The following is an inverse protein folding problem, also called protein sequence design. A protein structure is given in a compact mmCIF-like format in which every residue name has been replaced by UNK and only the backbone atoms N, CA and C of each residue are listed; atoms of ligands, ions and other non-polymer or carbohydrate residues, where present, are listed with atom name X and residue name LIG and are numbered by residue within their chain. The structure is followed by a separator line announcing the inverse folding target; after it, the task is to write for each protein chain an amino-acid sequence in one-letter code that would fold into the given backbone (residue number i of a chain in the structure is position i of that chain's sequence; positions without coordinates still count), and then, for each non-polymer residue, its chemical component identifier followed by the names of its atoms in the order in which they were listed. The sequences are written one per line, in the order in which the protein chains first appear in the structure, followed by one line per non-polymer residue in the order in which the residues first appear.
data_IF_321072857158
#
_entry.id   IF_321072857158
#
_cell.length_a   1.000
_cell.length_b   1.000
_cell.length_c   1.000
_cell.angle_alpha   90.00
_cell.angle_beta   90.00
_cell.angle_gamma   90.00
#
_symmetry.space_group_name_H-M   'P 1'
#
loop_
_entity.id
_entity.type
_entity.pdbx_description
1 polymer ?
#
# COMPACT_ATOMS: atom_id res chain seq x y z
N UNK A 1 17.11 -5.70 1.73
CA UNK A 1 17.89 -4.47 1.01
C UNK A 1 16.93 -3.47 0.19
N UNK A 2 17.19 -3.65 -1.19
CA UNK A 2 15.76 -2.58 -1.56
C UNK A 2 14.81 -1.62 -1.72
N UNK A 3 13.72 -2.92 -1.16
CA UNK A 3 12.65 -2.68 -0.31
C UNK A 3 12.82 -1.28 0.90
N UNK A 4 13.58 -1.52 2.00
CA UNK A 4 14.15 -0.87 2.89
C UNK A 4 14.71 0.69 2.29
N UNK A 5 15.74 -0.07 1.57
CA UNK A 5 16.10 1.40 1.00
C UNK A 5 15.08 2.17 0.44
N UNK A 6 14.23 1.97 -0.52
CA UNK A 6 13.09 2.45 -0.87
C UNK A 6 12.00 3.54 -0.30
N UNK A 7 11.53 2.31 0.85
CA UNK A 7 11.15 3.16 1.83
C UNK A 7 11.87 4.62 3.21
N UNK A 8 13.01 3.84 3.10
CA UNK A 8 13.54 4.88 3.68
C UNK A 8 14.12 6.42 2.66
N UNK A 9 14.07 6.18 1.66
CA UNK A 9 14.43 6.65 0.78
C UNK A 9 13.03 8.07 0.42
N UNK A 10 11.84 7.44 0.73
CA UNK A 10 10.47 7.86 0.38
C UNK A 10 9.83 8.64 1.89
N UNK A 11 10.94 8.59 2.56
CA UNK A 11 10.70 9.80 3.77
C UNK A 11 10.10 8.71 4.88
N UNK A 12 9.85 7.71 4.84
CA UNK A 12 9.85 6.47 6.01
C UNK A 12 10.54 6.45 7.41
N UNK A 13 10.22 5.30 7.78
CA UNK A 13 11.16 4.71 9.41
C UNK A 13 12.52 4.17 8.76
N UNK A 14 13.51 4.44 9.40
CA UNK A 14 14.53 3.38 9.62
C UNK A 14 14.02 2.08 10.40
N UNK A 15 14.40 0.79 9.26
CA UNK A 15 13.81 -0.86 9.16
C UNK A 15 15.03 -1.73 9.33
N UNK A 16 15.01 -2.12 10.44
CA UNK A 16 16.16 -3.01 10.82
C UNK A 16 15.64 -4.24 9.27
N UNK A 17 17.33 -4.46 9.05
CA UNK A 17 17.35 -5.78 8.16
C UNK A 17 18.48 -6.69 8.47
N UNK A 18 18.24 -8.10 7.74
CA UNK A 18 19.52 -8.93 7.96
C UNK A 18 19.58 -9.19 6.66
N UNK A 19 21.30 -9.27 6.42
CA UNK A 19 21.91 -10.24 4.99
C UNK A 19 21.88 -11.92 5.41
N UNK A 20 22.44 -12.73 4.02
CA UNK A 20 22.57 -13.85 4.15
C UNK A 20 21.61 -14.96 3.47
N UNK A 21 20.76 -14.31 2.83
CA UNK A 21 20.13 -14.99 2.03
C UNK A 21 20.60 -15.32 0.69
N UNK A 22 20.69 -17.18 0.86
CA UNK A 22 21.63 -17.77 -0.45
C UNK A 22 20.53 -17.60 -1.57
N UNK A 23 20.99 -17.41 -2.40
CA UNK A 23 20.83 -17.32 -3.78
C UNK A 23 20.17 -19.16 -4.07
N UNK A 24 19.05 -19.18 -4.45
CA UNK A 24 18.39 -20.84 -4.72
C UNK A 24 19.42 -21.09 -6.30
N UNK A 25 19.46 -22.39 -6.13
CA UNK A 25 20.39 -23.32 -6.99
C UNK A 25 19.20 -23.08 -8.82
N UNK A 26 19.61 -23.72 -9.52
CA UNK A 26 18.54 -22.99 -10.96
C UNK A 26 18.05 -24.46 -10.99
N UNK A 27 16.68 -24.48 -10.92
CA UNK A 27 15.67 -25.68 -10.77
C UNK A 27 15.10 -25.93 -9.39
N UNK A 28 15.67 -25.25 -7.88
CA UNK A 28 14.68 -25.03 -6.76
C UNK A 28 13.63 -24.59 -6.65
N UNK A 29 12.82 -24.56 -6.49
CA UNK A 29 11.81 -23.49 -5.99
C UNK A 29 11.21 -23.77 -4.20
N UNK A 30 11.15 -23.11 -3.57
CA UNK A 30 10.79 -22.76 -2.17
C UNK A 30 9.48 -22.20 -1.61
N UNK A 31 8.95 -22.20 -2.78
CA UNK A 31 7.05 -21.44 -2.94
C UNK A 31 5.95 -22.72 -3.07
N UNK A 32 5.07 -22.82 -2.51
CA UNK A 32 4.05 -22.94 -2.52
C UNK A 32 2.57 -22.23 -2.98
N UNK A 33 1.90 -22.41 -4.08
CA UNK A 33 1.41 -21.91 -4.65
C UNK A 33 0.22 -21.47 -3.18
N UNK A 34 -0.36 -19.76 -3.70
CA UNK A 34 -1.34 -19.33 -2.80
C UNK A 34 -1.11 -18.74 -1.42
N UNK A 35 0.08 -18.45 -1.46
CA UNK A 35 1.02 -17.45 -0.22
C UNK A 35 0.34 -16.02 -0.30
N UNK A 36 -0.09 -15.25 -1.17
CA UNK A 36 -0.26 -14.16 -1.50
C UNK A 36 -1.91 -13.49 -1.33
N UNK A 37 -1.89 -12.58 -0.49
CA UNK A 37 -3.22 -12.24 -0.53
C UNK A 37 -4.05 -11.86 -1.82
N UNK A 38 -5.01 -12.21 -2.26
CA UNK A 38 -6.24 -12.00 -3.20
C UNK A 38 -6.47 -10.02 -3.22
N UNK A 39 -6.14 -9.27 -4.12
CA UNK A 39 -6.96 -7.88 -3.91
C UNK A 39 -8.22 -8.05 -3.97
N UNK A 40 -8.56 -8.75 -4.31
CA UNK A 40 -10.24 -8.90 -4.68
C UNK A 40 -11.53 -9.34 -3.48
N UNK A 41 -10.50 -9.83 -2.70
CA UNK A 41 -10.80 -10.68 -1.42
C UNK A 41 -11.54 -9.72 -0.26
N UNK A 42 -12.99 -10.01 0.05
CA UNK A 42 -13.70 -8.69 1.01
C UNK A 42 -13.71 -9.56 1.96
N UNK A 43 -13.44 -10.89 2.45
CA UNK A 43 -13.91 -11.73 3.84
C UNK A 43 -12.36 -11.26 4.57
N UNK A 44 -12.24 -10.67 5.55
CA UNK A 44 -10.95 -10.51 6.58
C UNK A 44 -10.21 -11.37 6.53
N UNK A 45 -11.35 -12.44 7.53
CA UNK A 45 -10.57 -13.68 7.47
C UNK A 45 -9.30 -13.98 6.82
N UNK A 46 -9.97 -14.72 5.37
CA UNK A 46 -9.44 -15.05 4.37
C UNK A 46 -7.91 -14.40 4.05
N UNK A 47 -7.89 -12.80 4.46
CA UNK A 47 -7.15 -11.98 4.32
C UNK A 47 -5.81 -11.84 5.33
N UNK A 48 -6.67 -11.90 6.75
CA UNK A 48 -5.93 -12.23 7.66
C UNK A 48 -4.86 -13.74 7.78
N UNK A 49 -5.76 -15.07 7.50
CA UNK A 49 -4.89 -16.25 7.39
C UNK A 49 -3.51 -16.07 6.30
N UNK A 50 -4.07 -15.38 5.18
CA UNK A 50 -2.97 -14.94 4.57
C UNK A 50 -1.28 -14.66 5.26
N UNK A 51 -1.68 -13.83 6.37
CA UNK A 51 -0.42 -12.89 6.55
C UNK A 51 0.20 -14.15 8.34
N UNK A 52 -1.19 -15.03 8.93
CA UNK A 52 -1.46 -15.83 9.77
C UNK A 52 -0.22 -16.50 9.35
N UNK A 53 -0.55 -17.56 8.33
CA UNK A 53 0.39 -18.16 7.90
C UNK A 53 1.95 -17.90 7.53
N UNK A 54 1.96 -16.42 7.53
CA UNK A 54 3.43 -15.74 7.67
C UNK A 54 3.92 -15.84 9.14
N UNK A 55 3.52 -16.16 10.10
CA UNK A 55 3.59 -15.54 11.03
C UNK A 55 3.53 -13.78 11.32
N UNK A 56 2.62 -13.48 10.79
CA UNK A 56 2.63 -12.04 11.44
C UNK A 56 0.91 -11.58 11.76
N UNK A 57 1.16 -10.76 12.81
CA UNK A 57 -0.04 -10.73 13.44
C UNK A 57 -0.89 -9.69 12.68
N UNK A 58 -2.30 -9.42 13.21
CA UNK A 58 -3.15 -8.30 12.47
C UNK A 58 -2.95 -7.17 12.89
N UNK A 59 -2.06 -6.66 13.66
CA UNK A 59 -0.99 -5.19 13.96
C UNK A 59 -0.45 -5.59 12.80
N UNK A 60 0.50 -6.14 12.29
CA UNK A 60 1.92 -5.99 11.12
C UNK A 60 1.05 -6.46 10.14
N UNK A 61 -0.47 -6.98 9.67
CA UNK A 61 -1.07 -7.09 8.37
C UNK A 61 -1.70 -5.48 8.06
N UNK A 62 -2.36 -5.19 8.97
CA UNK A 62 -2.63 -4.05 9.03
C UNK A 62 -2.03 -2.95 8.57
N UNK A 63 -0.84 -2.72 9.22
CA UNK A 63 0.96 -1.66 8.79
C UNK A 63 1.10 -1.63 7.41
N UNK A 64 1.39 -3.15 7.11
CA UNK A 64 1.61 -3.60 5.72
C UNK A 64 0.34 -3.34 4.54
N UNK A 65 -0.58 -3.08 5.11
CA UNK A 65 -1.30 -3.13 3.88
C UNK A 65 -1.24 -1.17 3.22
N UNK A 66 -1.06 -0.34 4.20
CA UNK A 66 -0.59 0.92 3.77
C UNK A 66 0.57 0.76 2.92
N UNK A 67 1.06 -0.20 2.49
CA UNK A 67 2.30 -0.07 1.25
C UNK A 67 1.63 0.10 -0.16
N UNK A 68 -0.02 -0.36 -0.51
CA UNK A 68 -0.90 -0.44 -1.19
C UNK A 68 -0.91 1.07 -1.60
N UNK A 69 -0.54 2.36 -1.15
CA UNK A 69 -0.74 3.35 -1.11
C UNK A 69 0.98 4.41 -2.13
N UNK A 70 2.02 3.34 -1.97
CA UNK A 70 3.09 3.82 -2.74
C UNK A 70 3.42 2.96 -3.93
N UNK A 71 3.17 4.21 -4.93
CA UNK A 71 3.11 3.87 -6.44
C UNK A 71 1.80 3.93 -7.03
N UNK A 72 2.00 3.34 -8.23
CA UNK A 72 0.87 3.50 -9.24
C UNK A 72 -0.03 2.11 -9.05
N UNK A 73 -1.12 1.43 -8.96
CA UNK A 73 -1.69 0.45 -9.04
C UNK A 73 -1.69 0.24 -11.06
N UNK A 74 -1.02 -0.34 -11.15
CA UNK A 74 -0.58 -0.96 -12.73
C UNK A 74 -1.77 -1.96 -13.34
N UNK A 75 -3.11 -2.10 -11.86
CA UNK A 75 -4.03 -2.90 -12.85
C UNK A 75 -4.46 -1.85 -13.70
N UNK A 76 -4.24 -2.25 -14.99
CA UNK A 76 -4.88 -1.50 -16.73
C UNK A 76 -5.93 -1.24 -16.55
N UNK A 77 -6.60 -2.79 -15.98
CA UNK A 77 -7.86 -2.94 -15.69
C UNK A 77 -8.80 -1.79 -14.93
N UNK A 78 -8.42 -1.02 -13.63
CA UNK A 78 -9.07 -0.04 -13.07
C UNK A 78 -8.92 1.11 -13.84
N UNK A 79 -7.58 1.50 -14.56
CA UNK A 79 -7.05 2.43 -15.38
C UNK A 79 -8.16 2.69 -16.52
N UNK A 80 -8.45 1.80 -17.28
CA UNK A 80 -9.65 1.80 -18.13
C UNK A 80 -10.66 1.83 -17.44
N UNK A 81 -11.35 1.61 -16.11
CA UNK A 81 -12.79 0.85 -15.77
C UNK A 81 -13.12 2.75 -15.36
N UNK A 82 -12.26 3.54 -14.74
CA UNK A 82 -12.57 5.00 -14.01
C UNK A 82 -13.15 5.82 -14.75
N UNK A 83 -11.96 5.66 -16.70
CA UNK A 83 -12.43 6.57 -17.87
C UNK A 83 -12.03 5.49 -18.88
N UNK A 84 -13.18 5.10 -19.60
CA UNK A 84 -12.82 4.85 -21.05
C UNK A 84 -12.68 5.71 -22.04
N UNK A 85 -13.09 6.66 -22.03
CA UNK A 85 -12.38 8.07 -22.36
C UNK A 85 -11.50 8.54 -22.89
N UNK A 86 -10.82 8.70 -21.14
CA UNK A 86 -9.52 9.19 -21.04
C UNK A 86 -8.43 8.42 -20.61
N UNK A 87 -7.75 7.85 -21.67
CA UNK A 87 -6.61 7.17 -21.82
C UNK A 87 -5.16 7.14 -20.67
N UNK A 88 -5.50 8.62 -20.16
CA UNK A 88 -4.29 8.73 -18.52
C UNK A 88 -4.11 8.94 -17.78
N UNK A 89 -5.56 8.67 -17.39
CA UNK A 89 -6.00 8.80 -15.43
C UNK A 89 -5.66 7.84 -14.86
N UNK A 90 -5.17 7.40 -14.35
CA UNK A 90 -4.60 6.08 -13.12
C UNK A 90 -5.26 6.04 -11.87
N UNK A 91 -5.83 5.23 -11.70
CA UNK A 91 -6.31 5.09 -10.45
C UNK A 91 -5.31 5.11 -9.15
N UNK A 92 -5.83 5.79 -7.75
CA UNK A 92 -4.43 6.16 -7.09
C UNK A 92 -5.41 5.37 -6.02
N UNK A 93 -4.55 4.46 -5.23
CA UNK A 93 -4.81 3.57 -4.11
C UNK A 93 -4.45 4.96 -2.52
N UNK A 94 -3.67 6.07 -2.98
CA UNK A 94 -3.52 7.14 -2.19
C UNK A 94 -3.62 8.47 -2.76
N UNK A 95 -4.35 9.37 -2.12
CA UNK A 95 -3.74 11.40 -3.05
C UNK A 95 -1.86 11.25 -2.74
N UNK A 96 -1.47 10.55 -2.20
CA UNK A 96 0.23 10.44 -1.48
C UNK A 96 0.60 9.65 -1.92
N UNK A 97 1.18 8.81 -3.24
CA UNK A 97 1.71 7.89 -3.51
C UNK A 97 3.36 7.83 -4.24
N UNK A 98 3.96 8.83 -3.53
CA UNK A 98 5.33 9.17 -3.96
C UNK A 98 6.16 9.48 -2.74
N UNK A 99 5.22 9.27 -1.08
CA UNK A 99 5.72 9.67 0.05
C UNK A 99 5.41 8.71 0.89
N UNK A 100 6.19 8.09 1.72
CA UNK A 100 5.77 7.49 3.01
C UNK A 100 5.05 8.44 3.82
N UNK A 101 3.71 7.92 4.39
CA UNK A 101 3.03 8.96 5.33
C UNK A 101 1.50 7.75 5.51
N UNK A 102 1.02 8.16 6.60
CA UNK A 102 -0.22 7.37 7.11
C UNK A 102 -1.93 8.09 6.45
N UNK A 103 -1.58 9.02 4.89
CA UNK A 103 -2.73 9.15 4.13
C UNK A 103 -3.52 8.08 3.95
N UNK A 104 -2.91 7.04 3.15
CA UNK A 104 -3.67 5.66 3.09
C UNK A 104 -4.79 5.34 4.10
N UNK A 105 -4.56 5.40 5.35
CA UNK A 105 -5.89 5.21 6.56
C UNK A 105 -6.93 6.50 6.36
N UNK A 106 -5.94 7.89 6.53
CA UNK A 106 -6.72 9.09 6.73
C UNK A 106 -8.23 9.12 5.50
N UNK A 107 -7.50 8.93 4.47
CA UNK A 107 -8.59 8.45 3.40
C UNK A 107 -9.59 7.43 3.42
N UNK A 108 -8.93 6.15 3.67
CA UNK A 108 -10.05 4.99 4.03
C UNK A 108 -11.05 5.32 5.11
N UNK A 109 -10.95 5.94 6.66
CA UNK A 109 -11.99 6.71 7.32
C UNK A 109 -12.25 7.66 7.03
N UNK A 110 -11.92 8.84 5.86
CA UNK A 110 -12.26 10.01 5.56
C UNK A 110 -13.60 10.35 4.24
N UNK A 111 -13.47 9.44 3.77
CA UNK A 111 -14.16 9.13 2.31
C UNK A 111 -15.28 8.36 2.77
N UNK A 112 -16.90 8.41 1.84
CA UNK A 112 -17.67 7.54 1.32
C UNK A 112 -17.12 6.89 0.32
N UNK A 113 -17.31 5.40 0.53
CA UNK A 113 -16.85 4.50 -0.73
C UNK A 113 -17.88 3.78 -1.22
N UNK A 114 -17.93 4.36 -2.71
CA UNK A 114 -18.93 3.53 -3.79
C UNK A 114 -18.51 2.82 -4.13
N UNK A 115 -19.31 1.33 -4.56
CA UNK A 115 -18.99 0.20 -5.23
C UNK A 115 -19.13 0.39 -6.80
N UNK A 116 -18.11 0.36 -7.73
CA UNK A 116 -17.93 0.24 -9.07
C UNK A 116 -17.62 -0.96 -9.19
N UNK A 117 -18.56 -1.73 -10.56
CA UNK A 117 -18.02 -3.30 -10.89
C UNK A 117 -17.38 -2.78 -12.26
N UNK A 118 -16.25 -3.03 -12.62
CA UNK A 118 -15.81 -2.82 -13.94
C UNK A 118 -16.70 -4.13 -15.28
N UNK A 119 -16.56 -3.49 -15.79
CA UNK A 119 -17.38 -3.98 -17.18
C UNK A 119 -17.42 -5.15 -17.93
N UNK A 120 -15.80 -5.45 -17.86
CA UNK A 120 -15.29 -6.40 -18.73
C UNK A 120 -14.73 -7.69 -17.89
N UNK A 121 -14.01 -6.88 -16.38
CA UNK A 121 -13.77 -8.48 -15.54
C UNK A 121 -15.00 -8.52 -14.77
N UNK A 122 -15.98 -7.83 -14.57
CA UNK A 122 -17.11 -8.41 -13.49
C UNK A 122 -16.47 -8.07 -11.88
N UNK A 123 -15.20 -7.48 -11.80
CA UNK A 123 -14.91 -7.49 -10.46
C UNK A 123 -15.08 -6.03 -10.00
N UNK A 124 -15.06 -6.10 -8.83
CA UNK A 124 -15.64 -4.51 -7.96
C UNK A 124 -14.44 -3.87 -7.68
N UNK A 125 -14.84 -2.62 -7.57
CA UNK A 125 -13.44 -1.53 -7.33
C UNK A 125 -14.48 -0.95 -6.22
N UNK A 126 -14.11 0.22 -5.22
CA UNK A 126 -14.72 1.44 -4.26
C UNK A 126 -13.82 2.75 -4.91
N UNK A 127 -14.60 3.68 -5.37
CA UNK A 127 -14.36 4.95 -5.65
C UNK A 127 -14.66 5.79 -3.95
N UNK A 128 -13.88 6.89 -3.91
CA UNK A 128 -14.05 7.55 -2.79
C UNK A 128 -15.39 8.58 -3.80
N UNK A 129 -16.87 9.07 -2.58
CA UNK A 129 -17.81 9.56 -3.32
C UNK A 129 -17.49 11.75 -3.68
N UNK A 130 -16.69 12.12 -3.39
CA UNK A 130 -15.94 13.46 -4.00
C UNK A 130 -14.82 13.04 -4.66
N UNK A 131 -13.83 11.95 -4.99
CA UNK A 131 -13.03 11.83 -6.00
C UNK A 131 -12.83 10.51 -6.63
N UNK A 132 -13.49 10.40 -7.90
CA UNK A 132 -13.74 9.03 -8.64
C UNK A 132 -12.34 8.46 -9.16
N UNK A 133 -10.68 9.18 -8.63
CA UNK A 133 -9.64 8.64 -8.95
C UNK A 133 -9.28 7.67 -8.00
N UNK A 134 -9.15 8.26 -6.71
CA UNK A 134 -9.58 7.75 -5.23
C UNK A 134 -9.95 6.66 -5.52
N UNK A 135 -9.32 5.43 -5.47
CA UNK A 135 -9.80 4.00 -5.26
C UNK A 135 -9.35 3.21 -4.11
N UNK A 136 -10.33 2.17 -4.16
CA UNK A 136 -10.02 1.23 -2.79
C UNK A 136 -10.73 -0.19 -3.37
N UNK A 137 -9.45 -1.09 -3.32
CA UNK A 137 -9.91 -3.02 -3.63
C UNK A 137 -10.91 -3.67 -2.18
N UNK A 138 -11.70 -4.32 -2.56
CA UNK A 138 -12.40 -5.24 -1.58
C UNK A 138 -11.24 -5.47 -0.45
N UNK A 139 -10.26 -5.98 -0.61
CA UNK A 139 -9.13 -6.05 0.37
C UNK A 139 -8.62 -5.04 1.24
N UNK A 140 -8.48 -3.84 0.36
CA UNK A 140 -8.52 -2.53 1.71
C UNK A 140 -10.12 -2.25 2.60
N UNK A 141 -10.84 -2.23 1.65
CA UNK A 141 -11.99 -2.38 2.25
C UNK A 141 -12.51 -3.22 3.44
N UNK A 142 -11.68 -4.43 3.54
CA UNK A 142 -12.16 -5.52 4.30
C UNK A 142 -11.97 -4.87 5.90
N UNK A 143 -10.45 -3.76 6.13
CA UNK A 143 -10.34 -3.15 7.05
C UNK A 143 -11.41 -2.99 8.01
N UNK A 144 -12.50 -2.35 7.22
CA UNK A 144 -13.59 -1.17 7.89
C UNK A 144 -14.38 -2.15 8.66
N UNK A 145 -14.63 -3.39 8.28
CA UNK A 145 -15.52 -4.57 7.89
C UNK A 145 -15.27 -5.48 9.38
N UNK A 146 -13.91 -5.32 9.88
CA UNK A 146 -13.74 -6.00 11.14
C UNK A 146 -13.37 -4.60 12.13
N UNK A 147 -13.86 -4.78 13.49
CA UNK A 147 -13.46 -3.68 14.48
C UNK A 147 -12.20 -3.63 14.99
N UNK A 148 -11.32 -5.08 15.31
CA UNK A 148 -10.26 -4.96 15.55
C UNK A 148 -9.00 -3.94 14.47
N UNK A 149 -9.68 -4.47 13.11
CA UNK A 149 -8.48 -3.66 12.28
C UNK A 149 -9.09 -2.38 12.17
N UNK A 150 -10.74 -2.10 12.16
CA UNK A 150 -11.01 -0.70 12.03
C UNK A 150 -10.44 0.03 13.09
N UNK A 151 -10.29 -0.22 14.04
CA UNK A 151 -9.74 0.16 14.97
C UNK A 151 -8.35 0.54 15.13
N UNK A 152 -7.39 -0.07 14.63
CA UNK A 152 -6.09 -0.06 14.02
C UNK A 152 -5.75 1.15 12.67
N UNK A 153 -6.91 0.86 11.71
CA UNK A 153 -6.88 2.22 10.86
C UNK A 153 -7.20 3.69 11.48
N UNK A 154 -8.17 3.25 11.93
CA UNK A 154 -8.73 4.75 13.17
C UNK A 154 -7.36 5.45 13.91
N UNK A 155 -6.67 4.61 14.84
CA UNK A 155 -5.39 4.36 15.00
C UNK A 155 -4.18 5.32 14.25
N UNK A 156 -4.33 4.92 13.28
CA UNK A 156 -2.57 4.90 12.28
C UNK A 156 -3.71 5.97 11.94
N UNK A 157 -4.96 6.33 11.10
CA UNK A 157 -4.87 7.78 10.71
C UNK A 157 -4.64 8.93 11.82
N UNK A 158 -4.93 8.65 13.25
CA UNK A 158 -4.64 10.00 14.07
C UNK A 158 -3.43 10.06 14.49
N UNK A 159 -2.41 8.80 14.36
CA UNK A 159 -1.49 8.84 14.55
C UNK A 159 -0.46 8.43 13.90
N UNK A 160 0.71 9.13 13.32
CA UNK A 160 1.61 9.03 11.98
C UNK A 160 2.47 8.58 12.79
N UNK A 161 2.77 8.95 14.02
CA UNK A 161 4.67 8.11 15.02
C UNK A 161 3.64 7.03 15.38
N UNK A 162 3.02 6.35 16.11
CA UNK A 162 2.28 4.97 15.89
C UNK A 162 2.17 4.27 14.95
N UNK A 163 1.56 5.03 13.52
CA UNK A 163 1.69 4.11 12.62
C UNK A 163 2.87 3.85 12.08
N UNK A 164 4.17 4.61 11.75
CA UNK A 164 5.18 4.59 11.48
C UNK A 164 6.11 3.41 12.50
N UNK A 165 6.41 3.74 14.07
CA UNK A 165 7.04 2.67 14.40
C UNK A 165 6.17 1.68 14.26
N UNK A 166 5.04 1.03 14.01
CA UNK A 166 4.21 -0.06 14.16
C UNK A 166 4.81 -0.53 12.49
N UNK A 167 4.60 0.00 11.92
CA UNK A 167 5.33 -0.65 9.77
C UNK A 167 6.93 -0.57 10.15
N UNK A 168 7.54 0.03 11.09
CA UNK A 168 9.41 -0.33 10.89
C UNK A 168 9.04 -1.82 11.29
N UNK A 169 8.53 -2.37 12.30
CA UNK A 169 7.99 -3.24 12.82
C UNK A 169 7.97 -4.87 12.36
N UNK A 170 6.72 -4.41 11.56
CA UNK A 170 5.98 -4.79 10.85
C UNK A 170 6.77 -5.47 9.64
N UNK A 171 7.31 -4.62 8.63
CA UNK A 171 8.27 -4.54 8.16
C UNK A 171 9.75 -5.29 7.85
N UNK A 172 10.24 -4.81 9.30
CA UNK A 172 11.18 -5.61 9.56
C UNK A 172 10.71 -6.91 8.99
N UNK A 173 9.67 -7.88 10.42
CA UNK A 173 9.13 -8.79 10.46
C UNK A 173 8.75 -9.55 8.76
N UNK A 174 8.15 -9.17 8.20
CA UNK A 174 8.47 -9.57 7.25
C UNK A 174 9.47 -10.03 6.40
N UNK A 175 10.74 -8.95 5.79
CA UNK A 175 11.80 -9.08 5.36
C UNK A 175 12.63 -10.08 6.03
N UNK A 176 12.23 -10.26 7.50
CA UNK A 176 12.75 -11.90 8.40
C UNK A 176 12.12 -13.00 7.85
N UNK A 177 11.22 -13.08 7.46
CA UNK A 177 10.48 -14.40 7.20
C UNK A 177 11.77 -15.29 6.59
N UNK A 178 11.94 -16.21 6.68
CA UNK A 178 12.89 -17.29 6.20
C UNK A 178 14.38 -17.36 6.18
N UNK A 179 15.02 -16.41 6.96
CA UNK A 179 15.92 -16.12 7.30
C UNK A 179 16.68 -16.62 8.46
N UNK A 180 18.37 -16.86 8.58
CA UNK A 180 18.91 -17.34 9.44
C UNK A 180 19.19 -16.54 10.19
N UNK A 181 19.03 -16.43 11.90
CA UNK A 181 19.00 -15.29 12.89
C UNK A 181 20.09 -15.16 13.17
N UNK A 182 21.14 -16.38 13.38
CA UNK A 182 22.78 -15.90 13.01
C UNK A 182 23.66 -14.55 12.55
N UNK A 183 22.50 -14.26 11.30
CA UNK A 183 23.14 -13.35 10.65
C UNK A 183 22.95 -11.91 11.94
N UNK A 184 23.20 -11.10 12.25
CA UNK A 184 23.23 -9.97 13.17
C UNK A 184 22.31 -8.80 11.91
N UNK A 185 21.45 -8.78 13.18
CA UNK A 185 20.53 -6.97 12.26
C UNK A 185 21.69 -5.80 12.38
N UNK A 186 21.04 -5.43 11.11
CA UNK A 186 21.65 -4.21 10.27
C UNK A 186 20.72 -2.99 10.30
N UNK A 187 20.85 -2.06 10.69
CA UNK A 187 19.90 -0.77 10.77
C UNK A 187 20.37 0.56 9.47
N UNK A 188 20.21 0.93 8.71
CA UNK A 188 21.17 1.65 7.58
C UNK A 188 21.66 2.99 8.54
N UNK A 189 23.24 3.33 8.63
CA UNK A 189 23.61 3.87 9.49
C UNK A 189 24.22 5.25 8.44
N UNK A 190 23.59 5.23 7.58
CA UNK A 190 23.48 6.79 6.88
C UNK A 190 22.43 7.42 6.21
N UNK A 191 22.28 8.57 6.34
CA UNK A 191 21.28 9.28 5.93
C UNK A 191 21.35 8.84 4.36
N UNK A 192 20.44 8.16 3.68
CA UNK A 192 20.25 7.48 2.29
C UNK A 192 19.70 8.65 1.37
N UNK A 193 19.42 9.54 2.18
CA UNK A 193 18.75 10.63 1.06
C UNK A 193 19.47 12.25 1.31
N UNK A 194 20.25 12.30 0.15
CA UNK A 194 20.52 13.99 0.29
C UNK A 194 19.11 15.03 0.60
N UNK A 195 19.01 15.86 1.42
CA UNK A 195 17.91 16.94 1.77
C UNK A 195 16.78 16.38 0.87
N UNK A 196 15.65 16.13 1.09
CA UNK A 196 14.69 16.63 0.04
C UNK A 196 15.25 17.73 -1.07
N UNK A 197 14.77 18.08 -2.20
CA UNK A 197 14.89 18.50 -2.91
C UNK A 197 13.40 19.16 -2.73
N UNK A 198 13.62 20.26 -2.60
CA UNK A 198 12.10 21.29 -2.49
C UNK A 198 11.11 20.71 -3.69
N UNK A 199 10.26 20.55 -3.81
CA UNK A 199 8.91 19.91 -4.40
C UNK A 199 8.37 21.42 -5.30
N UNK A 200 9.14 22.07 -6.35
CA UNK A 200 8.79 22.59 -6.53
C UNK A 200 7.25 22.34 -7.52
N UNK A 201 6.32 23.28 -6.58
CA UNK A 201 4.92 22.77 -6.84
C UNK A 201 4.81 22.83 -8.65
N UNK A 202 5.48 22.15 -9.10
CA UNK A 202 4.41 21.93 -11.05
C UNK A 202 3.23 21.49 -10.68
N UNK A 203 2.40 22.15 -10.19
CA UNK A 203 1.06 21.91 -10.50
C UNK A 203 0.60 22.46 -12.27
N UNK A 204 0.85 21.27 -12.70
CA UNK A 204 0.00 20.52 -13.87
C UNK A 204 -1.53 21.45 -13.44
N UNK A 205 -1.51 22.55 -13.94
CA UNK A 205 -2.93 22.97 -14.01
C UNK A 205 -3.63 22.73 -15.21
N UNK A 206 -4.16 21.56 -14.68
CA UNK A 206 -5.42 21.25 -15.81
C UNK A 206 -6.05 22.67 -16.23
N UNK A 207 -5.70 22.86 -16.96
CA UNK A 207 -6.75 23.86 -17.46
C UNK A 207 -8.00 23.70 -17.89
N UNK A 208 -8.98 23.48 -17.27
CA UNK A 208 -10.02 23.40 -17.69
C UNK A 208 -10.97 24.08 -18.43
N UNK A 209 -10.34 24.45 -19.83
CA UNK A 209 -11.12 25.24 -21.04
C UNK A 209 -12.09 25.93 -20.35
N UNK A 210 -13.36 27.00 -20.22
CA UNK A 210 -14.47 27.21 -19.97
C UNK A 210 -14.80 27.19 -21.82
N UNK A 211 -14.88 27.05 -22.27
CA UNK A 211 -16.55 27.53 -23.29
C UNK A 211 -17.44 27.52 -22.87
N UNK A 212 -17.47 29.03 -22.36
CA UNK A 212 -18.82 29.31 -22.57
C UNK A 212 -19.56 29.49 -23.80
N UNK A 213 -20.53 28.09 -24.08
CA UNK A 213 -21.52 28.65 -25.14
C UNK A 213 -22.29 29.75 -25.24
N UNK A 214 -22.35 30.15 -26.42
CA UNK A 214 -22.91 31.65 -27.13
C UNK A 214 -23.81 31.35 -28.05
#
# INVERSE_FOLDING_TARGET
MAGVTAIEFLGGPRISWRRGRVDLKLGETIFGPGRIPDPFERNINSVQESFFDMGLSTVDMVALMSMNSIGYDNFSYINRAVHPDVPQVEAILSSVNYRFSNQYYKELVGHIWIPVKHKESGKTYYVADDNPLLTKLPSDMSLLDDPTSLALVQKFAADEYFYTETFASAFSNLVHLGMNIDFPEQVSEHPLVPEPKEIVNNTLQMRFGSQRVK
#
